data_IF_849862104183
#
_entry.id   IF_849862104183
#
_cell.length_a   1.000
_cell.length_b   1.000
_cell.length_c   1.000
_cell.angle_alpha   90.00
_cell.angle_beta   90.00
_cell.angle_gamma   90.00
#
_symmetry.space_group_name_H-M   'P 1'
#
loop_
_entity.id
_entity.type
_entity.pdbx_description
1 polymer ?
#
# COMPACT_ATOMS: atom_id res chain seq x y z
N UNK A 1 2.68 22.00 -18.71
CA UNK A 1 1.70 21.60 -20.49
C UNK A 1 0.59 20.90 -19.96
N UNK A 2 -0.04 21.45 -19.67
CA UNK A 2 -1.72 20.53 -19.29
C UNK A 2 -1.80 19.68 -20.98
N UNK A 3 -2.30 18.50 -20.53
CA UNK A 3 -2.23 17.35 -21.37
C UNK A 3 -3.90 17.68 -22.43
N UNK A 4 -4.05 17.87 -24.06
CA UNK A 4 -4.90 17.77 -24.72
C UNK A 4 -6.30 17.25 -24.06
N UNK A 5 -7.32 18.13 -23.63
CA UNK A 5 -8.50 17.19 -23.28
C UNK A 5 -9.21 16.96 -24.85
N UNK A 6 -8.89 15.35 -24.85
CA UNK A 6 -9.85 14.90 -26.20
C UNK A 6 -11.03 15.13 -26.14
N UNK A 7 -11.80 16.11 -27.41
CA UNK A 7 -12.70 16.20 -27.84
C UNK A 7 -13.39 14.76 -28.50
N UNK A 8 -14.14 14.18 -27.67
CA UNK A 8 -14.87 13.31 -27.78
C UNK A 8 -16.19 13.31 -28.84
N UNK A 9 -15.48 13.14 -29.96
CA UNK A 9 -16.66 13.13 -30.96
C UNK A 9 -17.30 11.87 -31.70
N UNK A 10 -17.66 10.72 -30.60
CA UNK A 10 -18.18 9.63 -31.16
C UNK A 10 -18.98 9.05 -30.68
N UNK A 11 -20.29 8.76 -31.51
CA UNK A 11 -21.59 8.44 -31.04
C UNK A 11 -21.82 7.33 -31.25
N UNK A 12 -20.50 6.64 -30.09
CA UNK A 12 -20.59 5.12 -30.08
C UNK A 12 -19.73 4.77 -28.55
N UNK A 13 -20.34 3.98 -27.38
CA UNK A 13 -20.13 4.16 -26.14
C UNK A 13 -18.84 3.09 -25.97
N UNK A 14 -18.55 2.33 -26.89
CA UNK A 14 -17.12 1.34 -26.86
C UNK A 14 -16.02 2.54 -27.80
N UNK A 15 -16.03 3.35 -28.05
CA UNK A 15 -15.20 3.83 -29.00
C UNK A 15 -14.18 4.82 -27.48
N UNK A 16 -15.29 5.50 -26.87
CA UNK A 16 -15.17 6.27 -25.82
C UNK A 16 -14.55 5.32 -24.34
N UNK A 17 -15.10 4.71 -24.52
CA UNK A 17 -14.16 3.53 -23.41
C UNK A 17 -13.16 3.00 -23.81
N UNK A 18 -13.19 2.61 -24.73
CA UNK A 18 -11.20 2.14 -25.26
C UNK A 18 -10.38 3.44 -25.11
N UNK A 19 -11.09 4.59 -25.61
CA UNK A 19 -10.01 5.31 -25.50
C UNK A 19 -9.95 6.27 -23.64
N UNK A 20 -10.71 5.72 -23.00
CA UNK A 20 -10.74 5.90 -21.70
C UNK A 20 -9.82 5.23 -21.19
N UNK A 21 -9.69 4.16 -21.81
CA UNK A 21 -8.66 3.03 -21.00
C UNK A 21 -7.32 3.27 -21.74
N UNK A 22 -7.30 3.43 -22.99
CA UNK A 22 -5.83 3.85 -23.16
C UNK A 22 -5.36 5.33 -22.28
N UNK A 23 -6.20 6.21 -22.11
CA UNK A 23 -5.72 7.32 -21.30
C UNK A 23 -5.57 6.57 -19.89
N UNK A 24 -6.00 6.23 -19.60
CA UNK A 24 -5.89 5.54 -18.13
C UNK A 24 -4.46 4.38 -18.10
N UNK A 25 -4.24 4.13 -19.10
CA UNK A 25 -3.20 3.05 -19.25
C UNK A 25 -1.67 4.08 -19.33
N UNK A 26 -1.83 5.56 -19.82
CA UNK A 26 -1.03 6.05 -20.55
C UNK A 26 -0.87 7.08 -18.91
N UNK A 27 -1.91 7.47 -17.96
CA UNK A 27 -1.57 8.01 -16.79
C UNK A 27 -1.18 7.25 -15.73
N UNK A 28 -1.67 5.95 -15.69
CA UNK A 28 -1.48 5.10 -14.40
C UNK A 28 -0.53 3.84 -14.98
N UNK A 29 1.03 3.99 -15.57
CA UNK A 29 1.10 2.60 -16.16
C UNK A 29 0.89 1.33 -15.24
N UNK A 30 1.15 0.22 -16.21
CA UNK A 30 0.80 -1.12 -15.11
C UNK A 30 2.15 -1.34 -13.86
N UNK A 31 1.44 -1.61 -12.85
CA UNK A 31 2.10 -1.60 -11.76
C UNK A 31 2.40 -3.53 -12.05
N UNK A 32 3.55 -3.96 -12.50
CA UNK A 32 3.54 -5.25 -12.30
C UNK A 32 3.79 -5.86 -11.07
N UNK A 33 4.15 -4.82 -9.79
CA UNK A 33 4.31 -5.80 -8.46
C UNK A 33 2.63 -5.47 -7.96
N UNK A 34 2.49 -4.76 -8.20
CA UNK A 34 0.81 -4.91 -8.28
C UNK A 34 -0.23 -5.94 -8.65
N UNK A 35 0.00 -5.83 -9.63
CA UNK A 35 -0.64 -7.03 -10.33
C UNK A 35 -0.26 -8.24 -9.94
N UNK A 36 1.04 -8.58 -9.66
CA UNK A 36 1.47 -10.13 -9.24
C UNK A 36 1.01 -10.12 -7.58
N UNK A 37 1.03 -9.08 -6.67
CA UNK A 37 -0.10 -9.09 -5.42
C UNK A 37 -1.20 -9.62 -5.30
N UNK A 38 -1.88 -9.53 -6.95
CA UNK A 38 -3.17 -10.22 -7.56
C UNK A 38 -3.11 -11.79 -6.81
N UNK A 39 -2.15 -12.35 -6.74
CA UNK A 39 -2.12 -13.94 -6.22
C UNK A 39 -3.17 -13.75 -4.93
N UNK A 40 -3.21 -13.04 -4.11
CA UNK A 40 -3.75 -12.89 -3.06
C UNK A 40 -5.71 -12.63 -2.85
N UNK A 41 -5.82 -12.44 -3.92
CA UNK A 41 -7.41 -12.28 -3.98
C UNK A 41 -8.26 -13.46 -4.44
N UNK A 42 -9.41 -13.65 -4.24
CA UNK A 42 -10.42 -14.96 -4.68
C UNK A 42 -10.67 -14.73 -6.34
N UNK A 43 -10.74 -14.25 -6.66
CA UNK A 43 -11.04 -13.66 -8.10
C UNK A 43 -9.60 -14.13 -8.78
N UNK A 44 -8.67 -13.92 -8.90
CA UNK A 44 -7.38 -14.38 -9.14
C UNK A 44 -7.49 -16.19 -9.90
N UNK A 45 -7.69 -17.04 -8.43
CA UNK A 45 -8.09 -18.24 -8.64
C UNK A 45 -9.41 -18.49 -9.47
N UNK A 46 -10.03 -17.80 -9.76
CA UNK A 46 -10.88 -18.86 -10.71
C UNK A 46 -10.94 -18.43 -11.78
N UNK A 47 -9.91 -17.99 -12.75
CA UNK A 47 -8.97 -17.64 -13.98
C UNK A 47 -8.95 -19.31 -14.38
N UNK A 48 -8.82 -19.36 -15.77
CA UNK A 48 -8.35 -20.33 -16.30
C UNK A 48 -6.97 -20.98 -16.33
N UNK A 49 -6.16 -19.66 -16.00
CA UNK A 49 -4.43 -20.38 -16.66
C UNK A 49 -4.09 -19.53 -15.24
N UNK A 50 -4.71 -19.76 -14.50
CA UNK A 50 -4.07 -19.57 -12.48
C UNK A 50 -2.74 -20.36 -12.75
N UNK A 51 -2.36 -21.22 -13.09
CA UNK A 51 -1.46 -22.24 -12.75
C UNK A 51 0.14 -21.82 -13.50
N UNK A 52 -0.07 -21.25 -14.96
CA UNK A 52 1.08 -20.74 -15.89
C UNK A 52 1.34 -19.29 -15.16
N UNK A 53 0.25 -18.76 -15.37
CA UNK A 53 0.43 -17.14 -14.75
C UNK A 53 0.72 -16.70 -13.64
N UNK A 54 0.28 -17.43 -12.54
CA UNK A 54 1.18 -18.27 -10.86
C UNK A 54 2.84 -18.05 -10.73
N UNK A 55 3.81 -19.21 -11.42
CA UNK A 55 4.97 -18.60 -11.17
C UNK A 55 5.55 -17.01 -11.43
N UNK A 56 5.17 -16.72 -13.22
CA UNK A 56 5.35 -15.28 -13.29
C UNK A 56 5.42 -14.25 -12.45
N UNK A 57 4.02 -14.09 -11.48
CA UNK A 57 3.61 -13.25 -10.41
C UNK A 57 4.22 -13.89 -9.36
N UNK A 58 4.41 -14.93 -8.81
CA UNK A 58 5.68 -15.47 -7.60
C UNK A 58 7.06 -14.97 -8.25
N UNK A 59 7.32 -15.10 -8.88
CA UNK A 59 9.15 -14.41 -9.39
C UNK A 59 9.18 -13.04 -9.34
N UNK A 60 8.10 -12.27 -9.83
CA UNK A 60 8.01 -11.05 -9.90
C UNK A 60 8.31 -10.10 -8.11
N UNK A 61 7.33 -11.14 -7.32
CA UNK A 61 7.34 -11.23 -5.71
C UNK A 61 8.45 -11.28 -5.32
N UNK A 62 9.44 -11.81 -5.46
CA UNK A 62 10.40 -12.50 -4.58
C UNK A 62 11.62 -11.62 -5.29
N UNK A 63 11.69 -11.23 -6.50
CA UNK A 63 12.51 -10.74 -6.82
C UNK A 63 12.35 -8.94 -6.28
N UNK A 64 11.23 -8.18 -6.34
CA UNK A 64 11.12 -7.27 -5.48
C UNK A 64 10.76 -7.16 -4.18
N UNK A 65 10.11 -8.20 -3.33
CA UNK A 65 10.28 -8.21 -1.98
C UNK A 65 10.81 -9.19 -0.90
N UNK A 66 11.73 -10.35 -1.77
CA UNK A 66 12.66 -11.52 -1.34
C UNK A 66 14.37 -10.93 -1.48
N UNK A 67 14.54 -9.53 -2.51
CA UNK A 67 15.85 -9.13 -2.46
C UNK A 67 16.10 -8.26 -1.28
N UNK A 68 17.08 -7.55 -0.72
CA UNK A 68 17.50 -6.64 -0.39
C UNK A 68 17.72 -5.47 -1.18
N UNK A 69 17.41 -4.05 -0.56
CA UNK A 69 17.51 -2.88 -1.25
C UNK A 69 17.92 -1.92 -0.59
N UNK A 70 18.97 -1.33 -1.17
CA UNK A 70 19.47 0.38 -0.20
C UNK A 70 18.58 1.30 -0.26
N UNK A 71 18.77 1.69 0.77
CA UNK A 71 17.79 3.18 1.33
C UNK A 71 18.66 4.09 0.29
N UNK A 72 17.49 4.83 -0.37
CA UNK A 72 17.76 5.71 -1.51
C UNK A 72 16.61 6.56 0.13
N UNK A 73 18.18 7.90 0.31
CA UNK A 73 18.08 8.98 1.16
C UNK A 73 18.21 8.71 2.52
N UNK A 74 19.72 8.80 2.64
CA UNK A 74 20.54 9.46 4.00
C UNK A 74 21.64 9.59 3.45
N UNK A 75 22.13 10.97 3.43
CA UNK A 75 23.47 11.46 3.08
C UNK A 75 24.32 10.69 4.79
N UNK A 76 24.50 9.35 4.38
CA UNK A 76 25.95 9.22 5.53
C UNK A 76 25.48 7.75 5.23
N UNK A 77 26.34 6.74 5.15
CA UNK A 77 26.59 5.30 5.53
C UNK A 77 24.97 4.24 4.94
N UNK A 78 24.80 4.18 3.92
CA UNK A 78 24.41 2.86 2.97
C UNK A 78 23.41 1.96 4.13
N UNK A 79 22.19 2.70 4.73
CA UNK A 79 21.78 1.39 5.41
C UNK A 79 20.69 0.60 4.30
N UNK A 80 20.67 -0.74 4.45
CA UNK A 80 19.98 -1.87 3.84
C UNK A 80 18.68 -1.87 4.22
N UNK A 81 17.55 -2.12 3.14
CA UNK A 81 15.81 -2.69 3.70
C UNK A 81 16.02 -4.14 3.58
N UNK A 82 16.16 -4.72 4.70
CA UNK A 82 16.12 -6.00 5.09
C UNK A 82 15.29 -6.81 3.90
N UNK A 83 15.90 -8.04 3.13
CA UNK A 83 14.05 -8.57 2.18
C UNK A 83 13.14 -9.10 3.51
N UNK A 84 11.72 -8.65 2.40
CA UNK A 84 10.54 -8.91 3.25
C UNK A 84 10.16 -9.87 3.80
N UNK A 85 10.35 -10.85 2.36
CA UNK A 85 9.75 -12.12 2.09
C UNK A 85 10.87 -13.25 1.76
N UNK A 86 11.03 -14.44 2.21
CA UNK A 86 11.86 -15.60 1.93
C UNK A 86 11.42 -16.07 0.95
N UNK A 87 12.29 -16.00 -0.54
CA UNK A 87 11.80 -16.75 -2.00
C UNK A 87 11.97 -18.23 -1.72
N UNK A 88 12.91 -19.05 -0.78
CA UNK A 88 12.84 -20.27 -0.23
C UNK A 88 11.50 -20.69 0.25
N UNK A 89 11.34 -20.30 1.07
CA UNK A 89 9.95 -20.29 2.02
C UNK A 89 8.73 -20.35 1.16
N UNK A 90 8.54 -18.89 0.35
CA UNK A 90 7.62 -19.02 -0.72
C UNK A 90 7.60 -20.59 -1.84
N UNK A 91 8.70 -20.82 -2.02
CA UNK A 91 8.63 -21.75 -2.79
C UNK A 91 8.05 -23.22 -2.54
N UNK A 92 8.84 -23.23 -0.88
CA UNK A 92 8.50 -24.73 -0.10
C UNK A 92 6.97 -24.68 0.26
N UNK A 93 6.65 -23.39 0.13
CA UNK A 93 5.11 -23.34 0.84
C UNK A 93 3.79 -23.22 -0.12
N UNK A 94 4.51 -23.43 -1.79
CA UNK A 94 3.39 -23.01 -2.82
C UNK A 94 2.24 -24.05 -2.82
N UNK A 95 3.17 -25.01 -2.71
CA UNK A 95 1.77 -26.70 -2.86
C UNK A 95 0.52 -26.21 -2.58
N UNK A 96 0.86 -25.86 -0.95
CA UNK A 96 -0.31 -25.74 0.20
C UNK A 96 -1.14 -24.90 0.24
N UNK A 97 -0.50 -23.46 0.24
CA UNK A 97 -1.16 -22.51 -0.62
C UNK A 97 -1.98 -21.97 -1.60
N UNK A 98 -1.53 -22.85 -3.02
CA UNK A 98 -2.29 -22.58 -4.13
C UNK A 98 -3.38 -23.92 -3.98
N UNK A 99 -3.65 -24.90 -3.23
CA UNK A 99 -4.17 -25.88 -2.75
C UNK A 99 -5.52 -25.11 -1.68
N UNK A 100 -4.91 -24.32 -0.79
CA UNK A 100 -6.17 -23.86 0.01
C UNK A 100 -6.61 -22.58 -0.92
N UNK A 101 -6.16 -21.63 -1.45
CA UNK A 101 -6.77 -20.69 -2.33
C UNK A 101 -7.95 -21.51 -3.49
N UNK A 102 -7.05 -22.14 -4.06
CA UNK A 102 -8.81 -23.07 -4.72
C UNK A 102 -9.71 -23.35 -4.36
N UNK A 103 -9.57 -24.60 -3.04
CA UNK A 103 -10.57 -24.35 -2.59
C UNK A 103 -11.50 -23.60 -1.68
N UNK A 104 -10.71 -22.68 -1.38
CA UNK A 104 -12.01 -21.34 -0.52
C UNK A 104 -12.24 -20.54 -1.03
N UNK A 105 -11.96 -19.98 -2.77
CA UNK A 105 -11.58 -18.83 -3.60
C UNK A 105 -12.82 -18.72 -4.00
N UNK A 106 -13.36 -20.04 -4.72
CA UNK A 106 -14.92 -20.18 -4.94
C UNK A 106 -16.34 -19.61 -3.77
N UNK A 107 -16.29 -19.95 -2.81
CA UNK A 107 -16.89 -20.17 -1.64
C UNK A 107 -16.93 -18.74 -0.93
N UNK A 108 -16.38 -18.04 -1.06
CA UNK A 108 -15.90 -16.25 -0.64
C UNK A 108 -16.70 -15.68 -1.42
N UNK A 109 -16.58 -16.09 -3.32
CA UNK A 109 -17.23 -15.19 -4.07
C UNK A 109 -18.75 -15.50 -4.04
N UNK A 110 -19.37 -16.61 -3.50
CA UNK A 110 -20.92 -16.49 -3.86
C UNK A 110 -21.12 -15.84 -2.77
N UNK A 111 -22.56 -15.37 -3.59
CA UNK A 111 -23.72 -13.89 -2.43
C UNK A 111 -24.10 -14.91 -1.70
N UNK A 112 -24.51 -14.46 -0.10
CA UNK A 112 -24.69 -12.65 -0.12
C UNK A 112 -23.07 -11.90 0.32
N UNK A 113 -22.73 -10.55 -0.25
CA UNK A 113 -21.53 -10.28 0.21
C UNK A 113 -21.71 -9.29 1.48
N UNK A 114 -21.85 -9.81 2.84
CA UNK A 114 -22.14 -8.93 3.66
C UNK A 114 -20.57 -9.01 4.14
N UNK A 115 -19.62 -9.04 3.51
CA UNK A 115 -18.07 -8.88 4.07
C UNK A 115 -17.44 -9.02 2.69
N UNK A 116 -16.23 -8.08 2.34
CA UNK A 116 -15.84 -8.05 1.45
C UNK A 116 -14.83 -9.56 1.69
N UNK A 117 -15.14 -10.04 0.10
CA UNK A 117 -14.63 -11.29 0.04
C UNK A 117 -12.97 -12.37 0.01
N UNK A 118 -12.23 -10.76 -0.13
CA UNK A 118 -10.91 -10.79 0.29
C UNK A 118 -10.91 -10.86 1.59
N UNK A 119 -11.52 -10.27 2.59
CA UNK A 119 -11.75 -10.52 4.15
C UNK A 119 -11.56 -11.81 4.62
N UNK A 120 -12.72 -12.03 3.78
CA UNK A 120 -13.77 -13.40 4.11
C UNK A 120 -13.01 -14.32 3.97
N UNK A 121 -12.06 -14.16 3.01
CA UNK A 121 -11.17 -15.63 2.44
C UNK A 121 -9.59 -15.33 3.58
N UNK A 122 -8.92 -14.75 4.05
CA UNK A 122 -8.21 -14.59 4.65
C UNK A 122 -8.42 -14.65 6.36
N UNK A 123 -9.88 -14.12 6.37
CA UNK A 123 -10.25 -14.83 7.82
C UNK A 123 -10.51 -16.31 8.36
N UNK A 124 -11.20 -17.08 6.97
CA UNK A 124 -11.46 -18.28 6.93
C UNK A 124 -9.92 -19.05 7.05
N UNK A 125 -8.83 -18.57 6.23
CA UNK A 125 -7.89 -19.24 5.88
C UNK A 125 -6.48 -19.21 7.71
N UNK A 126 -6.71 -17.49 8.11
CA UNK A 126 -6.22 -17.19 9.40
C UNK A 126 -6.82 -17.96 10.70
N UNK A 127 -8.18 -18.44 10.33
CA UNK A 127 -8.75 -19.24 11.69
C UNK A 127 -8.39 -20.84 11.57
N UNK A 128 -7.92 -21.18 11.08
CA UNK A 128 -7.03 -22.28 10.73
C UNK A 128 -5.40 -22.71 11.20
N UNK A 129 -5.33 -22.59 12.01
CA UNK A 129 -3.77 -23.26 13.02
C UNK A 129 -2.93 -23.88 12.36
N UNK A 130 -3.43 -24.72 11.25
CA UNK A 130 -2.36 -25.29 10.41
C UNK A 130 -2.17 -25.13 9.17
N UNK A 131 -3.00 -24.01 8.77
CA UNK A 131 -2.71 -23.42 7.29
C UNK A 131 -2.00 -22.23 7.46
N UNK A 132 -1.85 -21.48 8.49
CA UNK A 132 -1.32 -20.41 9.23
C UNK A 132 0.37 -20.79 10.04
N UNK A 133 0.32 -21.95 10.02
CA UNK A 133 1.36 -22.79 9.77
C UNK A 133 2.25 -23.54 8.65
N UNK A 134 1.25 -23.35 7.38
CA UNK A 134 1.65 -24.23 6.44
C UNK A 134 2.19 -23.08 5.25
N UNK A 135 1.66 -21.97 5.11
CA UNK A 135 1.89 -21.22 4.65
C UNK A 135 2.41 -19.65 5.33
N UNK A 136 3.02 -19.83 6.17
CA UNK A 136 3.35 -18.23 6.81
C UNK A 136 3.71 -17.15 6.15
N UNK A 137 4.83 -17.29 5.05
CA UNK A 137 5.27 -16.28 3.80
C UNK A 137 3.94 -15.67 3.48
N UNK A 138 2.93 -16.20 2.72
CA UNK A 138 1.77 -15.89 2.27
C UNK A 138 1.17 -14.75 2.97
N UNK A 139 0.84 -15.06 4.07
CA UNK A 139 -0.14 -14.51 4.99
C UNK A 139 1.04 -13.26 5.44
N UNK A 140 2.17 -12.73 5.21
CA UNK A 140 3.07 -11.92 4.67
C UNK A 140 2.27 -11.23 3.61
N UNK A 141 2.57 -11.55 2.45
CA UNK A 141 2.18 -10.93 0.94
C UNK A 141 0.76 -10.83 1.28
N UNK A 142 -0.29 -11.39 1.94
CA UNK A 142 -1.19 -11.14 1.93
C UNK A 142 -1.66 -10.12 3.20
N UNK A 143 -0.98 -9.21 3.70
CA UNK A 143 -0.65 -8.33 4.80
C UNK A 143 -0.58 -7.02 3.85
N UNK A 144 0.50 -7.20 3.21
CA UNK A 144 1.10 -6.66 2.23
C UNK A 144 0.36 -6.05 1.04
N UNK A 145 -0.15 -6.79 0.69
CA UNK A 145 -1.74 -6.59 -0.30
C UNK A 145 -2.77 -5.94 0.21
N UNK A 146 -3.14 -5.87 1.41
CA UNK A 146 -4.50 -5.14 1.81
C UNK A 146 -3.57 -4.06 2.76
N UNK A 147 -2.63 -3.51 3.26
CA UNK A 147 -1.75 -2.58 3.32
C UNK A 147 -1.13 -1.22 2.58
N UNK A 148 -0.76 -2.05 1.32
CA UNK A 148 -0.47 -1.16 -0.12
C UNK A 148 -1.43 -0.86 -0.46
N UNK A 149 -1.84 0.45 -0.01
CA UNK A 149 -2.67 1.54 -0.33
C UNK A 149 -2.59 1.72 -1.97
N UNK A 150 -3.89 1.30 -2.66
CA UNK A 150 -3.61 1.24 -3.81
C UNK A 150 -4.02 2.01 -4.70
N UNK A 151 -4.47 3.54 -3.86
CA UNK A 151 -4.11 4.82 -4.67
C UNK A 151 -3.74 6.02 -4.03
N UNK A 152 -2.99 6.86 -4.21
CA UNK A 152 -2.58 8.12 -3.84
C UNK A 152 -3.48 9.22 -3.08
N UNK A 153 -5.06 9.02 -3.30
CA UNK A 153 -5.96 9.21 -3.18
C UNK A 153 -6.83 9.53 -1.39
N UNK A 154 -6.23 8.22 -1.22
CA UNK A 154 -6.34 7.98 0.09
C UNK A 154 -5.57 8.99 1.60
N UNK A 155 -4.82 9.43 1.02
CA UNK A 155 -4.12 10.37 1.55
C UNK A 155 -4.45 11.96 1.44
N UNK A 156 -5.20 11.99 0.33
CA UNK A 156 -5.53 13.18 -0.27
C UNK A 156 -6.70 13.62 0.55
N UNK A 157 -7.22 12.95 0.85
CA UNK A 157 -8.31 13.62 2.06
C UNK A 157 -8.16 13.95 3.47
N UNK A 158 -6.78 13.31 3.72
CA UNK A 158 -5.98 14.00 5.04
C UNK A 158 -5.42 15.04 4.59
N UNK A 159 -4.48 15.16 3.25
CA UNK A 159 -3.99 16.10 2.62
C UNK A 159 -5.18 17.35 2.44
N UNK A 160 -6.33 17.59 2.43
CA UNK A 160 -7.39 18.62 1.78
C UNK A 160 -8.06 18.78 3.09
N UNK A 161 -8.04 17.78 3.85
CA UNK A 161 -8.56 18.47 5.31
C UNK A 161 -7.14 19.18 6.10
N UNK A 162 -5.92 19.31 5.90
CA UNK A 162 -5.27 19.97 6.44
C UNK A 162 -4.85 21.30 5.32
N UNK A 163 -5.94 21.68 4.34
CA UNK A 163 -5.64 22.58 3.31
C UNK A 163 -5.40 24.26 4.29
N UNK A 164 -6.27 24.00 5.45
CA UNK A 164 -6.17 25.79 6.64
C UNK A 164 -4.52 26.26 6.42
N UNK A 165 -3.97 25.08 6.85
CA UNK A 165 -2.43 24.88 7.11
C UNK A 165 -1.83 25.18 5.76
N UNK A 166 -1.73 24.73 4.87
CA UNK A 166 -1.35 24.92 3.22
C UNK A 166 -1.52 26.08 2.62
N UNK A 167 -2.70 26.92 2.44
CA UNK A 167 -3.40 27.81 1.59
C UNK A 167 -3.07 29.03 1.92
N UNK A 168 -2.88 29.58 3.41
CA UNK A 168 -2.77 30.61 3.85
C UNK A 168 -1.42 31.16 4.13
N UNK A 169 -1.17 32.29 3.32
CA UNK A 169 0.20 32.90 3.49
C UNK A 169 0.70 33.52 4.45
N UNK A 170 -0.38 33.83 5.67
CA UNK A 170 0.04 34.06 7.19
C UNK A 170 0.20 32.96 8.11
N UNK A 171 0.14 30.96 7.58
CA UNK A 171 0.47 30.47 8.48
C UNK A 171 0.93 29.06 7.24
N UNK A 172 1.89 29.77 6.73
CA UNK A 172 2.46 28.37 5.78
C UNK A 172 3.55 27.88 6.33
N UNK A 173 3.74 26.75 6.85
CA UNK A 173 4.52 26.29 7.93
C UNK A 173 5.27 25.28 6.86
N UNK A 174 6.01 25.55 6.31
CA UNK A 174 6.89 24.83 4.75
C UNK A 174 7.82 23.96 5.49
N UNK A 175 8.94 24.18 6.66
CA UNK A 175 9.30 23.10 7.40
C UNK A 175 8.88 22.32 7.91
N UNK A 176 7.49 22.68 8.49
CA UNK A 176 7.24 21.64 9.81
C UNK A 176 5.34 21.12 9.68
N UNK A 177 5.61 21.36 8.09
CA UNK A 177 4.05 20.85 7.49
C UNK A 177 4.16 18.79 7.61
N UNK A 178 5.33 18.50 7.26
CA UNK A 178 5.00 16.98 7.23
C UNK A 178 5.34 16.37 9.00
N UNK A 179 5.25 17.41 9.95
CA UNK A 179 5.04 16.81 10.99
C UNK A 179 3.99 17.31 11.82
N UNK A 180 3.22 18.47 11.18
CA UNK A 180 2.12 18.38 11.80
C UNK A 180 1.13 17.70 10.57
N UNK A 181 1.12 17.15 9.67
CA UNK A 181 0.43 16.28 8.58
C UNK A 181 0.62 14.86 9.38
N UNK A 182 1.52 14.35 9.75
CA UNK A 182 2.16 12.89 10.54
C UNK A 182 1.20 12.91 12.10
N UNK A 183 1.36 14.43 12.44
CA UNK A 183 0.25 14.40 14.12
C UNK A 183 -0.86 14.46 13.75
N UNK A 184 -1.59 14.84 12.57
CA UNK A 184 -2.75 15.01 11.75
C UNK A 184 -3.35 13.52 11.72
N UNK A 185 -2.52 12.64 11.39
CA UNK A 185 -2.97 11.62 10.65
C UNK A 185 -2.59 10.37 11.58
N UNK A 186 -1.67 10.69 12.85
CA UNK A 186 -1.66 9.46 13.83
C UNK A 186 -2.89 9.53 14.88
N UNK A 187 -2.92 7.95 14.95
CA UNK A 187 -4.14 7.48 16.03
C UNK A 187 -3.78 6.92 17.19
N UNK A 188 -1.96 6.81 17.82
CA UNK A 188 -1.60 6.65 18.50
C UNK A 188 -1.93 7.99 20.08
N UNK A 189 -1.66 8.99 19.34
CA UNK A 189 -2.03 10.00 21.06
C UNK A 189 -3.22 11.03 20.00
N UNK A 190 -4.06 11.27 21.19
CA UNK A 190 -5.47 11.80 20.99
C UNK A 190 -4.65 13.62 22.24
N UNK A 191 -5.47 14.56 21.75
CA UNK A 191 -5.34 15.77 23.08
C UNK A 191 -5.46 15.05 24.39
N UNK A 192 -6.23 14.27 24.57
CA UNK A 192 -6.09 13.78 25.96
C UNK A 192 -5.23 13.09 26.34
N UNK A 193 -4.41 12.30 25.84
CA UNK A 193 -3.18 11.34 26.35
C UNK A 193 -2.19 11.81 25.69
N UNK A 194 -1.46 12.92 24.77
CA UNK A 194 -0.44 13.81 24.50
C UNK A 194 0.27 13.49 25.52
N UNK A 195 1.20 12.88 25.58
CA UNK A 195 2.30 13.10 26.69
C UNK A 195 3.41 14.94 26.68
N UNK A 196 1.96 15.37 27.13
CA UNK A 196 2.65 17.32 27.14
C UNK A 196 4.12 17.47 27.56
N UNK A 197 3.80 16.65 29.38
CA UNK A 197 5.09 16.96 30.36
C UNK A 197 6.59 16.44 29.66
N UNK A 198 6.41 15.24 29.12
CA UNK A 198 7.73 15.07 28.65
C UNK A 198 8.33 15.83 27.45
N UNK A 199 6.74 16.22 26.52
CA UNK A 199 7.26 16.86 24.72
C UNK A 199 7.39 18.30 24.94
N UNK A 200 7.41 18.74 26.52
CA UNK A 200 7.55 20.69 26.61
C UNK A 200 9.56 20.31 27.35
N UNK A 201 9.15 19.33 27.94
CA UNK A 201 10.53 18.77 28.46
C UNK A 201 11.93 18.90 27.36
N UNK A 202 11.78 18.04 26.43
CA UNK A 202 12.31 17.68 24.94
C UNK A 202 12.71 18.81 24.39
N UNK A 203 11.36 19.82 24.31
CA UNK A 203 11.42 21.10 24.10
C UNK A 203 12.35 21.97 24.34
N UNK A 204 12.31 22.18 25.59
CA UNK A 204 13.25 23.06 26.80
C UNK A 204 14.59 22.55 26.40
N UNK A 205 14.78 21.12 26.25
CA UNK A 205 16.33 20.81 26.69
C UNK A 205 16.78 20.86 25.06
N UNK A 206 16.27 21.21 24.04
CA UNK A 206 16.98 21.49 23.09
C UNK A 206 16.87 23.32 22.60
N UNK A 207 18.76 23.05 23.13
CA UNK A 207 19.27 24.73 23.14
C UNK A 207 19.33 25.50 21.88
N UNK A 208 19.01 25.06 20.67
CA UNK A 208 19.53 25.85 19.53
C UNK A 208 18.46 26.65 18.65
N UNK A 209 17.46 26.79 19.32
CA UNK A 209 16.53 27.96 18.84
C UNK A 209 16.51 29.12 18.84
N UNK A 210 17.80 29.41 19.92
CA UNK A 210 17.51 30.91 20.21
C UNK A 210 19.03 31.84 19.77
N UNK A 211 20.00 31.33 19.32
CA UNK A 211 21.45 31.45 18.79
C UNK A 211 21.33 31.98 17.53
N UNK A 212 20.42 32.67 16.99
CA UNK A 212 20.78 33.36 15.78
C UNK A 212 20.57 34.56 16.19
N UNK A 213 21.69 36.05 16.30
CA UNK A 213 21.57 37.01 15.72
C UNK A 213 20.46 38.27 16.17
N UNK A 214 21.29 38.28 17.90
CA UNK A 214 21.06 40.02 18.14
C UNK A 214 22.26 40.73 18.27
N UNK A 215 22.00 40.82 17.24
CA UNK A 215 24.16 42.11 17.21
C UNK A 215 23.17 43.46 16.48
#
# INVERSE_FOLDING_TARGET
>A
MDPPLLVLNSNNLADIADALIAELDTRFPANHVMDSLGIVFPQYWLQENVDSSFSAHLSILKDFFGTPKPCVNVEGDGDWVTQLLSSADLDSQMAMFKMAMKSNSKGVLTPPFTVNPMTKLWQILGSNALLVHAFPEYFKVARMAMTIVLGSMEDERAFSTVGFIKGKLRNKLSEHLPLCVQMFTQKFYTLKNFPYTEAVQAWRANKHRYCMNLQ
#
